data_IF_727556313218
#
_entry.id   IF_727556313218
#
_cell.length_a   1.000
_cell.length_b   1.000
_cell.length_c   1.000
_cell.angle_alpha   90.00
_cell.angle_beta   90.00
_cell.angle_gamma   90.00
#
_symmetry.space_group_name_H-M   'P 1'
#
loop_
_entity.id
_entity.type
_entity.pdbx_description
1 polymer ?
#
# COMPACT_ATOMS: atom_id res chain seq x y z
N UNK A 1 0.95 -9.74 -21.03
CA UNK A 1 1.85 -10.45 -19.95
C UNK A 1 2.63 -9.21 -19.18
N UNK A 2 2.62 -8.18 -19.96
CA UNK A 2 3.47 -6.87 -19.44
C UNK A 2 2.46 -6.57 -18.50
N UNK A 3 1.43 -6.03 -18.57
CA UNK A 3 0.31 -5.28 -17.64
C UNK A 3 0.64 -6.48 -15.98
N UNK A 4 0.65 -7.63 -16.21
CA UNK A 4 0.61 -8.39 -14.89
C UNK A 4 2.35 -8.31 -14.14
N UNK A 5 3.59 -7.77 -14.80
CA UNK A 5 4.36 -7.55 -14.46
C UNK A 5 4.50 -6.04 -13.89
N UNK A 6 3.88 -5.54 -14.63
CA UNK A 6 3.84 -3.80 -13.78
C UNK A 6 2.75 -4.10 -12.33
N UNK A 7 1.94 -4.60 -12.72
CA UNK A 7 0.95 -4.78 -11.29
C UNK A 7 1.76 -5.42 -10.11
N UNK A 8 2.34 -6.96 -10.66
CA UNK A 8 3.33 -7.24 -9.74
C UNK A 8 4.36 -6.71 -8.64
N UNK A 9 5.01 -5.81 -9.64
CA UNK A 9 5.56 -4.83 -8.94
C UNK A 9 5.32 -3.36 -8.07
N UNK A 10 3.88 -2.87 -8.58
CA UNK A 10 3.22 -1.78 -8.10
C UNK A 10 2.82 -2.57 -6.58
N UNK A 11 2.41 -3.21 -6.20
CA UNK A 11 1.68 -4.13 -5.81
C UNK A 11 2.77 -5.38 -4.63
N UNK A 12 3.64 -4.98 -5.04
CA UNK A 12 4.54 -5.93 -4.43
C UNK A 12 4.57 -7.45 -4.28
N UNK A 13 3.72 -7.90 -5.02
CA UNK A 13 3.22 -9.61 -5.03
C UNK A 13 4.86 -9.96 -5.63
N UNK A 14 5.19 -9.66 -6.67
CA UNK A 14 6.64 -9.80 -7.60
C UNK A 14 7.60 -10.60 -6.46
N UNK A 15 7.90 -10.20 -5.26
CA UNK A 15 8.56 -10.39 -4.49
C UNK A 15 8.03 -11.78 -3.78
N UNK A 16 6.67 -11.83 -3.29
CA UNK A 16 6.10 -12.85 -2.67
C UNK A 16 6.05 -14.17 -3.89
N UNK A 17 5.77 -14.29 -4.83
CA UNK A 17 5.77 -15.58 -5.49
C UNK A 17 6.51 -15.83 -6.83
N UNK A 18 6.82 -16.61 -7.34
CA UNK A 18 7.54 -17.12 -8.44
C UNK A 18 6.30 -16.74 -9.55
N UNK A 19 7.15 -16.09 -11.14
CA UNK A 19 6.44 -15.83 -12.16
C UNK A 19 6.56 -17.46 -12.53
N UNK A 20 5.13 -17.83 -13.69
CA UNK A 20 3.97 -17.07 -13.33
C UNK A 20 2.43 -16.61 -12.88
N UNK A 21 2.14 -15.84 -12.73
CA UNK A 21 0.91 -15.41 -11.67
C UNK A 21 -0.23 -15.49 -12.93
N UNK A 22 -1.36 -16.07 -13.03
CA UNK A 22 -2.28 -15.31 -14.15
C UNK A 22 -3.01 -14.09 -13.66
N UNK A 23 -3.20 -13.47 -14.36
CA UNK A 23 -3.43 -12.06 -14.32
C UNK A 23 -5.17 -11.94 -13.42
N UNK A 24 -6.12 -12.90 -13.19
CA UNK A 24 -6.98 -12.88 -12.50
C UNK A 24 -6.95 -13.45 -10.83
N UNK A 25 -5.13 -14.25 -10.38
CA UNK A 25 -5.22 -14.30 -8.76
C UNK A 25 -3.78 -12.94 -8.87
N UNK A 26 -3.08 -12.27 -10.08
CA UNK A 26 -2.74 -11.06 -9.56
C UNK A 26 -3.56 -10.09 -8.85
N UNK A 27 -4.53 -9.74 -9.88
CA UNK A 27 -5.67 -9.22 -9.35
C UNK A 27 -6.50 -8.73 -7.89
N UNK A 28 -6.54 -10.51 -7.53
CA UNK A 28 -7.23 -10.92 -6.45
C UNK A 28 -6.35 -10.60 -5.29
N UNK A 29 -4.92 -10.81 -5.58
CA UNK A 29 -4.22 -10.98 -4.27
C UNK A 29 -3.42 -9.37 -4.11
N UNK A 30 -3.47 -8.48 -5.28
CA UNK A 30 -3.03 -7.28 -5.62
C UNK A 30 -4.31 -6.15 -4.61
N UNK A 31 -5.31 -6.86 -4.52
CA UNK A 31 -6.70 -6.01 -4.08
C UNK A 31 -7.01 -6.48 -2.58
N UNK A 32 -6.38 -7.47 -2.10
CA UNK A 32 -5.92 -7.99 -0.78
C UNK A 32 -4.90 -7.12 0.12
N UNK A 33 -3.76 -7.47 -0.77
CA UNK A 33 -2.40 -6.75 -0.39
C UNK A 33 -3.01 -4.96 -0.41
N UNK A 34 -3.23 -4.70 -0.67
CA UNK A 34 -3.73 -3.12 -0.95
C UNK A 34 -4.45 -2.53 -0.12
N UNK A 35 -5.29 -3.35 0.40
CA UNK A 35 -6.29 -3.52 1.30
C UNK A 35 -5.74 -3.08 2.88
N UNK A 36 -5.07 -4.47 2.97
CA UNK A 36 -4.17 -4.23 3.78
C UNK A 36 -3.23 -3.38 4.21
N UNK A 37 -2.56 -2.85 3.04
CA UNK A 37 -1.88 -1.39 2.99
C UNK A 37 -2.59 -0.50 3.43
N UNK A 38 -3.77 -0.35 2.83
CA UNK A 38 -4.57 0.89 3.34
C UNK A 38 -5.16 0.87 4.49
N UNK A 39 -5.68 -0.12 5.47
CA UNK A 39 -5.54 -0.42 6.94
C UNK A 39 -4.17 0.16 7.62
N UNK A 40 -3.07 -0.53 6.92
CA UNK A 40 -1.76 0.18 7.86
C UNK A 40 -1.53 1.22 7.80
N UNK A 41 -1.66 1.69 6.22
CA UNK A 41 -1.18 3.57 6.26
C UNK A 41 -2.26 4.15 7.07
N UNK A 42 -3.60 4.24 7.31
CA UNK A 42 -4.49 4.63 8.17
C UNK A 42 -4.06 4.46 9.37
N UNK A 43 -3.80 3.95 9.93
CA UNK A 43 -3.14 3.38 11.48
C UNK A 43 -1.99 4.54 11.78
N UNK A 44 -0.89 4.17 10.62
CA UNK A 44 0.22 4.84 10.86
C UNK A 44 -0.21 6.62 11.17
N UNK A 45 -0.63 6.69 9.84
CA UNK A 45 -1.16 8.19 9.53
C UNK A 45 -1.77 8.88 10.98
N UNK A 46 -2.91 8.36 11.23
CA UNK A 46 -3.84 8.54 12.51
C UNK A 46 -2.39 8.77 13.38
N UNK A 47 -1.63 7.76 13.97
CA UNK A 47 -0.89 8.05 15.28
C UNK A 47 0.15 8.63 15.06
N UNK A 48 0.67 9.27 13.77
CA UNK A 48 2.00 10.28 13.06
C UNK A 48 0.63 11.58 12.83
N UNK A 49 -0.05 11.91 13.02
CA UNK A 49 -0.75 13.38 12.51
C UNK A 49 -1.08 13.89 11.66
N UNK A 50 -1.02 12.37 10.43
CA UNK A 50 -1.02 12.83 9.06
C UNK A 50 -2.91 12.32 8.77
N UNK A 51 -3.47 13.28 7.85
CA UNK A 51 -4.69 13.06 7.80
C UNK A 51 -4.99 11.49 7.56
N UNK A 52 -6.00 10.64 8.40
CA UNK A 52 -5.82 8.84 8.09
C UNK A 52 -6.57 8.57 6.65
N UNK A 53 -7.57 9.38 6.34
CA UNK A 53 -8.22 9.22 4.67
C UNK A 53 -7.62 9.05 3.68
N UNK A 54 -6.52 10.28 3.47
CA UNK A 54 -5.45 10.32 2.49
C UNK A 54 -4.18 9.26 2.08
N UNK A 55 -3.97 8.78 3.62
CA UNK A 55 -2.96 7.90 3.37
C UNK A 55 -4.05 6.59 3.58
N UNK A 56 -5.02 6.24 3.70
CA UNK A 56 -5.74 4.87 3.35
C UNK A 56 -5.86 5.07 1.80
N UNK A 57 -6.47 6.08 1.18
CA UNK A 57 -6.61 6.08 -0.33
C UNK A 57 -5.47 5.47 -0.98
N UNK A 58 -4.28 6.15 -0.91
CA UNK A 58 -2.36 6.12 -1.17
C UNK A 58 -2.17 4.62 -0.94
N UNK A 59 -2.68 4.04 0.28
CA UNK A 59 -2.02 2.60 0.93
C UNK A 59 -3.44 1.92 -0.30
N UNK A 60 -4.33 1.89 -0.47
CA UNK A 60 -5.34 0.97 -1.41
C UNK A 60 -4.67 1.21 -3.05
N UNK A 61 -4.17 2.38 -2.99
CA UNK A 61 -3.91 2.32 -5.18
C UNK A 61 -2.38 2.01 -4.81
N UNK A 62 -0.94 2.58 -4.23
CA UNK A 62 -0.10 2.38 -4.18
C UNK A 62 0.51 1.30 -3.40
N UNK A 63 -0.06 0.61 -2.34
CA UNK A 63 0.01 -0.73 -1.49
C UNK A 63 1.14 -0.55 -1.11
N UNK A 64 2.17 -1.29 -1.00
CA UNK A 64 3.54 -1.56 0.04
C UNK A 64 3.88 -0.49 -0.09
N UNK A 65 4.28 0.80 -1.32
CA UNK A 65 5.17 1.59 -1.30
C UNK A 65 4.76 3.05 -0.75
N UNK A 66 3.30 3.18 -0.53
CA UNK A 66 2.62 4.22 0.54
C UNK A 66 3.06 3.65 1.66
N UNK A 67 2.87 2.31 1.96
CA UNK A 67 3.18 1.99 3.39
C UNK A 67 4.60 2.36 3.95
N UNK A 68 5.76 2.03 3.03
CA UNK A 68 6.64 2.36 2.74
C UNK A 68 7.23 3.64 3.45
N UNK A 69 6.64 5.05 2.62
CA UNK A 69 6.57 6.35 2.41
C UNK A 69 5.79 6.50 4.06
N UNK A 70 4.62 6.38 4.17
CA UNK A 70 3.92 6.59 5.51
C UNK A 70 4.93 6.04 6.40
N UNK A 71 5.88 5.14 6.81
CA UNK A 71 6.49 4.76 7.87
C UNK A 71 7.72 5.43 8.06
N UNK A 72 8.39 5.78 6.59
CA UNK A 72 9.46 6.70 6.92
C UNK A 72 9.50 8.14 7.20
N UNK A 73 8.17 8.49 7.05
CA UNK A 73 7.97 10.05 7.18
C UNK A 73 8.03 10.20 9.30
N UNK A 74 8.63 11.08 9.26
CA UNK A 74 8.41 11.56 10.69
C UNK A 74 7.46 11.88 11.46
N UNK A 75 6.83 11.67 12.43
CA UNK A 75 5.69 12.28 13.24
C UNK A 75 5.89 13.54 13.67
N UNK A 76 4.57 14.48 12.70
CA UNK A 76 4.42 15.54 12.92
C UNK A 76 3.83 15.91 14.52
N UNK A 77 4.58 16.75 15.12
CA UNK A 77 4.06 17.44 16.31
C UNK A 77 2.56 17.66 16.09
N UNK A 78 1.90 17.13 16.48
CA UNK A 78 0.19 17.36 16.59
C UNK A 78 0.23 19.00 16.82
N UNK A 79 -0.23 19.61 15.01
CA UNK A 79 -0.45 20.62 15.17
C UNK A 79 -1.53 21.14 16.35
N UNK A 80 -1.41 21.46 17.51
CA UNK A 80 -2.43 21.83 18.42
C UNK A 80 -3.52 21.99 17.87
N UNK A 81 -4.43 21.49 18.43
CA UNK A 81 -5.78 21.63 18.55
C UNK A 81 -6.87 21.40 19.65
#
# INVERSE_FOLDING_TARGET
>A
MELALALGYLTGLRFLAPYPLDLPSVLATGAVVNTCDAIMCRLVARNNGYPPRLWTALGLVFGIWAVAVCILLPKRAESGR
#
